data_IF_461253873257
#
_entry.id   IF_461253873257
#
_cell.length_a   1.000
_cell.length_b   1.000
_cell.length_c   1.000
_cell.angle_alpha   90.00
_cell.angle_beta   90.00
_cell.angle_gamma   90.00
#
_symmetry.space_group_name_H-M   'P 1'
#
loop_
_entity.id
_entity.type
_entity.pdbx_description
1 polymer ?
#
# COMPACT_ATOMS: atom_id res chain seq x y z
N UNK A 1 -38.08 -41.17 -0.75
CA UNK A 1 -38.71 -39.98 -1.31
C UNK A 1 -38.52 -38.55 -0.39
N UNK A 2 -37.53 -38.11 -0.43
CA UNK A 2 -37.34 -36.89 0.42
C UNK A 2 -36.48 -36.18 -0.15
N UNK A 3 -37.03 -34.91 -0.67
CA UNK A 3 -36.62 -33.77 -1.35
C UNK A 3 -35.68 -33.06 -0.73
N UNK A 4 -34.26 -33.11 -1.59
CA UNK A 4 -33.55 -32.41 -1.39
C UNK A 4 -33.16 -31.35 -2.16
N UNK A 5 -34.21 -30.32 -1.75
CA UNK A 5 -34.17 -28.75 -2.25
C UNK A 5 -32.84 -27.72 -2.46
N UNK A 6 -32.09 -28.43 -3.05
CA UNK A 6 -30.40 -27.43 -3.10
C UNK A 6 -30.97 -26.44 -3.49
N UNK A 7 -30.78 -24.70 -2.70
CA UNK A 7 -31.04 -23.93 -2.21
C UNK A 7 -29.34 -22.91 -3.78
N UNK A 8 -29.49 -23.29 -5.26
CA UNK A 8 -28.48 -22.11 -5.66
C UNK A 8 -28.20 -20.94 -4.70
N UNK A 9 -27.41 -20.56 -4.12
CA UNK A 9 -27.00 -18.98 -3.74
C UNK A 9 -26.26 -18.84 -5.15
N UNK A 10 -27.25 -17.97 -5.59
CA UNK A 10 -26.76 -16.98 -6.25
C UNK A 10 -26.29 -16.39 -6.69
N UNK A 11 -24.73 -16.33 -7.28
CA UNK A 11 -23.61 -15.01 -6.94
C UNK A 11 -24.00 -13.53 -8.23
N UNK A 12 -25.24 -13.41 -8.77
CA UNK A 12 -25.52 -12.49 -9.42
C UNK A 12 -26.26 -10.88 -8.38
N UNK A 13 -25.09 -10.51 -7.89
CA UNK A 13 -25.59 -8.90 -7.30
C UNK A 13 -24.65 -8.74 -6.23
N UNK A 14 -23.49 -7.75 -6.52
CA UNK A 14 -23.12 -6.86 -5.56
C UNK A 14 -22.22 -5.68 -6.53
N UNK A 15 -21.17 -6.38 -7.44
CA UNK A 15 -20.48 -5.34 -8.06
C UNK A 15 -21.09 -4.51 -9.61
N UNK A 16 -21.86 -4.58 -9.53
CA UNK A 16 -21.98 -3.96 -11.26
C UNK A 16 -22.87 -2.72 -11.55
N UNK A 17 -22.21 -2.03 -10.69
CA UNK A 17 -22.51 -0.59 -11.37
C UNK A 17 -21.19 0.61 -10.81
N UNK A 18 -20.04 0.15 -11.50
CA UNK A 18 -19.15 1.15 -11.62
C UNK A 18 -18.40 1.52 -12.90
N UNK A 19 -18.90 2.01 -13.33
CA UNK A 19 -18.49 2.89 -14.70
C UNK A 19 -19.17 3.80 -15.33
N UNK A 20 -19.78 4.68 -15.18
CA UNK A 20 -20.47 5.81 -15.73
C UNK A 20 -20.57 7.01 -15.02
N UNK A 21 -19.51 7.84 -15.15
CA UNK A 21 -19.89 9.40 -14.75
C UNK A 21 -18.53 10.30 -14.64
N UNK A 22 -17.60 10.25 -15.19
CA UNK A 22 -16.48 11.18 -14.80
C UNK A 22 -16.52 12.04 -15.85
N UNK A 23 -17.85 13.18 -15.74
CA UNK A 23 -17.70 14.26 -17.16
C UNK A 23 -17.08 15.71 -16.31
N UNK A 24 -16.09 16.25 -16.84
CA UNK A 24 -15.52 17.08 -16.22
C UNK A 24 -16.61 18.51 -16.46
N UNK A 25 -16.03 19.08 -15.12
CA UNK A 25 -16.32 20.48 -15.06
C UNK A 25 -15.49 21.03 -13.88
N UNK A 26 -14.18 22.09 -13.61
CA UNK A 26 -14.46 23.28 -14.61
C UNK A 26 -13.72 24.48 -13.11
N UNK A 27 -12.68 24.71 -13.63
CA UNK A 27 -11.82 26.19 -12.89
C UNK A 27 -12.51 27.05 -12.85
N UNK A 28 -12.63 27.85 -11.59
CA UNK A 28 -12.77 28.97 -11.25
C UNK A 28 -11.90 29.62 -10.69
N UNK A 29 -11.23 30.65 -10.98
CA UNK A 29 -9.85 31.19 -10.14
C UNK A 29 -11.04 32.04 -9.28
N UNK A 30 -10.21 32.54 -8.16
CA UNK A 30 -10.50 33.94 -7.05
C UNK A 30 -9.25 34.42 -6.77
N UNK A 31 -8.77 35.58 -7.73
CA UNK A 31 -7.97 36.62 -7.11
C UNK A 31 -8.48 37.46 -6.81
N UNK A 32 -8.18 38.23 -5.14
CA UNK A 32 -8.39 39.32 -5.07
C UNK A 32 -7.13 39.22 -3.54
N UNK A 33 -6.24 40.35 -3.05
CA UNK A 33 -5.67 41.45 -3.36
C UNK A 33 -6.09 42.22 -1.93
N UNK A 34 -4.59 42.62 -1.69
CA UNK A 34 -4.11 43.64 -0.85
C UNK A 34 -4.65 44.21 0.35
N UNK A 35 -3.97 44.06 1.77
CA UNK A 35 -3.80 45.61 2.33
C UNK A 35 -2.89 45.67 3.33
N UNK A 36 -1.59 46.39 3.75
CA UNK A 36 -1.03 47.35 3.87
C UNK A 36 -1.06 47.31 5.40
N UNK A 37 0.40 47.27 5.74
CA UNK A 37 1.09 47.64 6.81
C UNK A 37 0.69 48.27 8.57
N UNK A 38 1.51 48.04 9.16
CA UNK A 38 1.74 48.41 10.35
C UNK A 38 2.93 48.28 11.41
N UNK A 39 3.86 49.20 11.22
CA UNK A 39 5.36 49.46 11.63
C UNK A 39 5.37 49.57 13.06
N UNK A 40 6.00 49.34 13.87
CA UNK A 40 6.26 49.05 15.35
C UNK A 40 7.24 48.58 15.74
N UNK A 41 8.86 48.82 16.04
CA UNK A 41 10.02 48.55 16.89
C UNK A 41 10.40 48.57 17.83
N UNK A 42 11.53 48.53 18.25
CA UNK A 42 11.51 47.29 19.86
C UNK A 42 11.50 48.53 21.37
N UNK A 43 11.73 47.96 21.78
CA UNK A 43 12.59 48.06 23.31
C UNK A 43 13.12 46.78 24.10
N UNK A 44 14.22 46.49 24.80
CA UNK A 44 14.98 46.00 25.58
C UNK A 44 15.69 47.22 26.03
N UNK A 45 16.40 46.91 27.09
CA UNK A 45 16.15 45.43 28.55
C UNK A 45 16.64 45.65 29.83
N UNK A 46 16.21 44.62 30.48
CA UNK A 46 16.29 45.25 32.17
C UNK A 46 17.06 43.57 32.32
N UNK A 47 18.50 43.55 32.77
CA UNK A 47 19.31 42.61 33.36
C UNK A 47 18.54 42.75 34.71
N UNK A 48 18.60 41.51 35.83
CA UNK A 48 19.39 41.31 37.08
C UNK A 48 19.49 40.13 37.31
N UNK A 49 20.43 39.46 37.88
CA UNK A 49 20.60 38.14 38.32
C UNK A 49 21.44 38.10 40.15
N UNK A 50 21.86 37.21 40.92
CA UNK A 50 20.82 36.01 41.12
C UNK A 50 20.67 36.15 43.05
N UNK A 51 19.77 35.32 43.18
CA UNK A 51 19.81 34.48 44.11
C UNK A 51 19.39 33.05 44.28
N UNK A 52 20.53 32.61 45.18
CA UNK A 52 21.13 31.20 45.50
C UNK A 52 19.85 30.37 46.77
N UNK A 53 19.48 29.37 46.35
CA UNK A 53 19.35 28.01 47.17
C UNK A 53 19.04 28.07 48.41
N UNK A 54 18.32 26.88 49.04
CA UNK A 54 18.26 25.28 48.54
C UNK A 54 16.61 25.01 49.11
N UNK A 55 16.61 24.43 48.43
CA UNK A 55 15.43 23.27 48.87
C UNK A 55 14.64 22.10 47.52
N UNK A 56 14.99 20.93 47.53
CA UNK A 56 14.78 19.99 46.99
C UNK A 56 13.59 19.06 47.28
N UNK A 57 12.67 19.39 46.57
CA UNK A 57 11.56 18.17 46.32
C UNK A 57 11.43 17.50 45.04
N UNK A 58 11.31 16.61 45.25
CA UNK A 58 11.18 15.65 44.32
C UNK A 58 9.87 16.40 43.56
N UNK A 59 10.69 16.10 42.28
CA UNK A 59 9.82 16.63 40.90
C UNK A 59 9.03 15.46 40.46
N UNK A 60 7.68 15.57 41.15
CA UNK A 60 6.85 14.98 39.97
C UNK A 60 6.70 15.04 38.43
N UNK A 61 7.09 13.87 38.29
CA UNK A 61 7.22 13.54 36.88
C UNK A 61 5.62 14.30 35.99
N UNK A 62 5.70 14.91 35.05
CA UNK A 62 4.66 15.33 34.30
C UNK A 62 3.73 15.27 33.95
N UNK A 63 2.45 15.00 34.83
CA UNK A 63 1.08 14.58 34.11
C UNK A 63 1.22 14.58 33.35
N UNK A 64 1.04 13.22 32.69
CA UNK A 64 0.60 13.33 31.23
C UNK A 64 -0.66 13.80 30.84
N UNK A 65 -1.17 14.60 30.12
CA UNK A 65 -2.38 15.90 29.97
C UNK A 65 -3.14 14.50 28.72
N UNK A 66 -4.59 14.12 29.50
CA UNK A 66 -4.99 13.10 28.69
C UNK A 66 -5.07 13.31 27.33
N UNK A 67 -4.68 12.75 26.60
CA UNK A 67 -4.80 13.01 24.87
C UNK A 67 -6.19 12.59 24.31
N UNK A 68 -6.68 12.88 23.44
CA UNK A 68 -8.11 12.98 23.42
C UNK A 68 -8.32 12.78 21.80
N UNK A 69 -9.16 12.03 20.99
CA UNK A 69 -9.21 12.10 19.52
C UNK A 69 -9.78 12.99 19.14
N UNK A 70 -8.64 13.42 17.53
CA UNK A 70 -9.01 14.39 16.80
C UNK A 70 -10.91 14.32 16.50
N UNK A 71 -11.32 15.42 15.97
CA UNK A 71 -12.60 15.28 15.43
C UNK A 71 -12.81 14.47 14.13
N UNK A 72 -11.37 15.10 13.02
CA UNK A 72 -10.80 14.46 12.09
C UNK A 72 -9.44 13.49 11.76
N UNK A 73 -9.27 12.74 10.58
CA UNK A 73 -7.98 12.07 10.79
C UNK A 73 -8.06 12.08 8.87
N UNK A 74 -6.93 12.84 8.44
CA UNK A 74 -6.55 12.32 6.74
C UNK A 74 -6.01 11.26 6.72
N UNK A 75 -6.55 10.27 5.45
CA UNK A 75 -5.57 9.33 5.70
C UNK A 75 -5.51 8.99 3.91
N UNK A 76 -4.52 8.82 3.35
CA UNK A 76 -4.31 8.56 1.93
C UNK A 76 -3.64 7.07 1.63
N UNK A 77 -4.40 6.43 0.65
CA UNK A 77 -4.41 5.00 0.64
C UNK A 77 -4.25 4.62 -0.70
N UNK A 78 -3.76 3.43 -1.09
CA UNK A 78 -4.05 2.98 -2.40
C UNK A 78 -5.85 2.54 -2.69
N UNK A 79 -5.95 2.79 -3.78
CA UNK A 79 -7.42 2.00 -4.89
C UNK A 79 -7.90 0.44 -4.49
N UNK A 80 -9.12 0.63 -4.19
CA UNK A 80 -9.43 -0.82 -3.66
C UNK A 80 -8.72 -1.24 -2.04
N UNK A 81 -8.41 -0.67 -1.45
CA UNK A 81 -7.13 -1.71 -0.27
C UNK A 81 -7.72 -1.34 0.83
N UNK A 82 -9.14 -0.99 1.09
CA UNK A 82 -10.48 -0.75 2.37
C UNK A 82 -11.33 -1.74 1.92
N UNK A 83 -12.34 -2.39 2.80
CA UNK A 83 -13.61 -2.64 2.73
C UNK A 83 -14.24 -1.95 2.56
N UNK A 84 -15.44 -1.63 1.25
CA UNK A 84 -16.06 -1.11 1.02
C UNK A 84 -17.55 -1.94 0.66
N UNK A 85 -18.96 -0.78 0.60
CA UNK A 85 -20.21 -1.73 0.51
C UNK A 85 -20.31 -1.89 -0.45
N UNK A 86 -21.30 -2.81 -0.74
CA UNK A 86 -21.66 -3.13 -1.83
C UNK A 86 -22.23 -2.29 -2.92
N UNK A 87 -22.99 -1.49 -2.50
CA UNK A 87 -24.37 -0.54 -2.65
C UNK A 87 -23.74 0.45 -2.82
N UNK A 88 -22.58 1.01 -1.88
CA UNK A 88 -22.27 2.53 -1.81
C UNK A 88 -20.60 2.40 -1.62
N UNK A 89 -20.10 2.49 -2.76
CA UNK A 89 -18.24 2.42 -2.60
C UNK A 89 -17.63 3.99 -1.56
N UNK A 90 -18.42 4.74 -1.62
CA UNK A 90 -18.06 5.97 -0.67
C UNK A 90 -18.33 5.50 0.69
N UNK A 91 -18.65 4.31 0.82
CA UNK A 91 -18.56 3.87 2.12
C UNK A 91 -17.73 2.69 2.94
N UNK A 92 -16.77 2.61 3.85
CA UNK A 92 -16.28 1.76 4.16
C UNK A 92 -16.41 1.45 5.48
N UNK A 93 -16.51 0.55 5.93
CA UNK A 93 -17.07 -0.24 7.21
C UNK A 93 -16.47 0.06 8.20
N UNK A 94 -14.88 -0.50 8.21
CA UNK A 94 -14.14 -0.26 8.74
C UNK A 94 -13.83 1.19 9.49
N UNK A 95 -14.09 2.50 8.52
CA UNK A 95 -13.96 3.86 8.93
C UNK A 95 -15.34 4.41 9.44
N UNK A 96 -16.23 3.76 9.58
CA UNK A 96 -17.28 3.97 10.40
C UNK A 96 -17.24 3.22 11.74
N UNK A 97 -16.76 2.40 11.65
CA UNK A 97 -16.47 1.35 12.40
C UNK A 97 -15.73 2.44 13.98
N UNK A 98 -14.97 2.55 13.53
CA UNK A 98 -13.55 3.49 13.91
C UNK A 98 -14.42 4.84 14.10
N UNK A 99 -15.17 5.73 13.48
CA UNK A 99 -15.79 6.31 13.90
C UNK A 99 -17.36 6.73 14.61
N UNK A 100 -17.59 5.55 14.90
CA UNK A 100 -18.63 5.17 15.83
C UNK A 100 -18.19 4.76 17.44
N UNK A 101 -16.68 4.49 17.24
CA UNK A 101 -15.84 4.09 18.34
C UNK A 101 -15.50 5.46 19.03
N UNK A 102 -14.47 6.28 18.37
CA UNK A 102 -13.87 7.16 18.50
C UNK A 102 -14.34 8.87 18.53
N UNK A 103 -15.41 9.01 17.49
CA UNK A 103 -16.27 10.24 17.24
C UNK A 103 -15.18 11.02 16.20
N UNK A 104 -14.28 10.71 15.84
CA UNK A 104 -13.31 10.81 14.59
C UNK A 104 -13.91 10.83 13.09
N UNK A 105 -14.16 11.55 12.30
CA UNK A 105 -14.56 11.31 11.05
C UNK A 105 -13.00 10.90 10.28
N UNK A 106 -12.97 9.70 9.47
CA UNK A 106 -11.63 9.29 8.54
C UNK A 106 -12.15 9.77 7.31
N UNK A 107 -11.61 11.38 6.66
CA UNK A 107 -11.20 11.57 5.26
C UNK A 107 -10.01 10.74 4.62
N UNK A 108 -10.48 9.75 4.06
CA UNK A 108 -9.88 8.66 3.45
C UNK A 108 -10.00 9.13 2.11
N UNK A 109 -8.89 8.67 1.53
CA UNK A 109 -8.63 9.27 -0.16
C UNK A 109 -7.05 7.98 -0.57
N UNK A 110 -7.97 7.88 -1.87
CA UNK A 110 -7.72 6.63 -2.49
C UNK A 110 -6.92 7.48 -3.93
N UNK A 111 -5.59 7.91 -3.37
CA UNK A 111 -5.02 9.10 -4.49
C UNK A 111 -3.46 8.40 -4.43
N UNK A 112 -2.96 7.13 -3.54
CA UNK A 112 -1.52 6.55 -3.80
C UNK A 112 -1.36 5.43 -5.37
N UNK A 113 -1.29 6.01 -6.38
CA UNK A 113 -0.66 5.10 -7.52
C UNK A 113 0.37 4.42 -7.96
N UNK A 114 1.42 5.19 -7.51
CA UNK A 114 2.40 4.51 -7.24
C UNK A 114 3.46 5.25 -5.98
N UNK A 115 4.59 4.82 -5.78
CA UNK A 115 5.23 5.16 -4.43
C UNK A 115 6.06 6.58 -4.96
N UNK A 116 6.90 6.13 -5.85
CA UNK A 116 7.39 7.54 -6.04
C UNK A 116 6.56 9.19 -6.58
N UNK A 117 5.80 8.63 -7.47
CA UNK A 117 4.85 10.09 -7.85
C UNK A 117 4.18 10.41 -6.51
N UNK A 118 3.56 9.29 -5.52
CA UNK A 118 2.79 10.08 -4.07
C UNK A 118 4.21 10.61 -3.61
N UNK A 119 5.44 10.07 -3.12
CA UNK A 119 6.42 10.72 -2.78
C UNK A 119 6.78 12.43 -3.46
N UNK A 120 6.69 11.75 -4.65
CA UNK A 120 7.09 13.50 -5.08
C UNK A 120 6.00 14.48 -4.71
N UNK A 121 5.00 14.01 -4.03
CA UNK A 121 3.57 14.95 -3.62
C UNK A 121 4.05 15.47 -2.50
N UNK A 122 4.52 14.61 -1.58
CA UNK A 122 4.65 14.97 -0.19
C UNK A 122 6.08 15.75 0.22
N UNK A 123 7.09 15.17 -0.91
CA UNK A 123 8.51 15.47 -0.34
C UNK A 123 8.58 16.91 0.00
N UNK A 124 7.86 18.12 -1.25
CA UNK A 124 8.23 19.35 -0.70
C UNK A 124 7.82 19.90 0.76
N UNK A 125 7.00 19.56 1.35
CA UNK A 125 6.18 19.76 2.48
C UNK A 125 7.41 19.44 3.71
N UNK A 126 7.45 18.04 3.32
CA UNK A 126 8.54 17.47 4.65
C UNK A 126 10.35 17.80 4.44
N UNK A 127 10.60 17.97 3.39
CA UNK A 127 11.74 18.92 3.06
C UNK A 127 11.73 20.03 3.48
N UNK A 128 10.92 20.79 3.51
CA UNK A 128 11.00 21.90 4.06
C UNK A 128 10.49 21.99 6.02
N UNK A 129 10.25 21.00 6.22
CA UNK A 129 10.17 20.24 7.46
C UNK A 129 8.61 20.74 8.18
N UNK A 130 7.77 21.03 6.90
CA UNK A 130 6.12 21.21 7.10
C UNK A 130 5.37 20.24 7.50
N UNK A 131 4.08 20.39 7.57
CA UNK A 131 3.07 19.07 7.47
C UNK A 131 2.58 18.59 5.64
N UNK A 132 2.82 17.75 5.80
CA UNK A 132 2.19 17.43 4.30
C UNK A 132 0.90 17.33 3.63
N UNK A 133 0.08 17.41 4.97
CA UNK A 133 -1.48 17.33 5.29
C UNK A 133 -2.12 16.07 5.41
N UNK A 134 -0.84 15.15 5.27
CA UNK A 134 -1.70 13.88 6.30
C UNK A 134 -1.27 13.17 7.25
N UNK A 135 -2.46 12.95 7.88
CA UNK A 135 -2.15 12.23 9.40
C UNK A 135 -1.69 10.81 9.27
N UNK A 136 -1.88 9.93 8.57
CA UNK A 136 -1.79 8.34 7.95
C UNK A 136 -1.39 8.43 6.19
N UNK A 137 -0.43 7.65 5.86
CA UNK A 137 -0.23 6.87 4.89
C UNK A 137 0.25 5.76 4.58
N UNK A 138 -0.45 4.78 2.91
CA UNK A 138 0.15 3.49 3.40
C UNK A 138 1.04 3.79 2.06
N UNK A 139 2.71 3.09 2.58
CA UNK A 139 3.49 3.10 1.70
C UNK A 139 4.11 2.19 1.37
N UNK A 140 5.05 0.86 0.32
CA UNK A 140 5.47 0.16 0.45
C UNK A 140 6.87 0.13 1.14
N UNK A 141 7.74 -1.01 1.64
CA UNK A 141 8.30 -1.01 2.35
C UNK A 141 9.78 -0.64 2.12
N UNK A 142 10.44 -0.17 0.81
CA UNK A 142 11.27 0.60 0.26
C UNK A 142 10.95 2.04 0.78
N UNK A 143 9.93 2.70 0.35
CA UNK A 143 9.47 3.90 0.71
C UNK A 143 8.94 4.15 1.68
N UNK A 144 8.50 3.45 2.83
CA UNK A 144 9.09 3.57 4.65
C UNK A 144 10.18 3.21 4.68
N UNK A 145 10.96 2.71 4.54
CA UNK A 145 12.52 2.65 4.45
C UNK A 145 13.45 4.17 4.35
N UNK A 146 12.76 4.68 3.17
CA UNK A 146 13.60 5.98 2.81
C UNK A 146 13.28 6.98 3.63
N UNK A 147 11.81 7.07 4.02
CA UNK A 147 11.03 8.22 4.54
C UNK A 147 11.69 8.41 6.57
N UNK A 148 11.83 6.84 6.81
CA UNK A 148 12.45 6.75 8.13
C UNK A 148 13.93 7.28 8.07
N UNK A 149 14.43 7.02 7.22
CA UNK A 149 16.38 7.34 6.86
C UNK A 149 16.14 8.65 6.78
N UNK A 150 15.21 9.44 6.31
CA UNK A 150 14.88 10.90 5.88
C UNK A 150 14.75 11.26 7.12
N UNK A 151 14.03 10.91 8.37
CA UNK A 151 13.55 11.34 9.64
C UNK A 151 12.45 12.07 9.32
N UNK A 152 11.42 11.37 8.44
CA UNK A 152 10.29 12.29 8.01
C UNK A 152 8.93 11.58 8.07
N UNK A 153 9.36 10.59 9.22
CA UNK A 153 8.25 9.53 9.96
C UNK A 153 8.39 10.15 11.73
N UNK A 154 6.73 10.00 12.20
CA UNK A 154 7.07 10.43 13.43
C UNK A 154 7.33 9.03 14.26
N UNK A 155 8.18 9.08 15.31
CA UNK A 155 8.08 7.71 16.62
C UNK A 155 6.74 7.31 17.08
N UNK A 156 6.10 6.72 16.86
CA UNK A 156 4.76 6.00 17.54
C UNK A 156 4.87 5.92 18.91
N UNK A 157 4.14 6.36 19.51
CA UNK A 157 3.66 5.82 21.26
C UNK A 157 3.16 5.01 21.17
N UNK A 158 4.17 3.94 21.58
CA UNK A 158 3.58 2.33 21.61
C UNK A 158 2.25 1.86 22.46
N UNK A 159 2.56 3.06 23.54
CA UNK A 159 1.71 2.92 24.54
C UNK A 159 -0.41 3.30 24.37
N UNK A 160 -0.12 3.48 23.13
CA UNK A 160 -1.27 3.77 22.67
C UNK A 160 -1.66 2.78 21.58
N UNK A 161 -0.84 1.81 21.20
CA UNK A 161 -1.20 0.46 20.18
C UNK A 161 -0.97 -0.65 21.05
N UNK A 162 -1.82 -0.95 21.73
CA UNK A 162 -1.85 -2.23 22.08
C UNK A 162 -2.08 -3.72 21.34
N UNK A 163 -3.08 -3.71 20.27
CA UNK A 163 -3.34 -4.28 19.46
C UNK A 163 -2.31 -4.35 18.52
N UNK A 164 -1.79 -3.26 18.20
CA UNK A 164 -0.51 -3.36 17.50
C UNK A 164 0.62 -4.28 17.90
N UNK A 165 0.96 -3.62 18.89
CA UNK A 165 2.19 -4.56 20.11
C UNK A 165 1.92 -6.20 20.16
N UNK A 166 0.52 -6.78 20.40
CA UNK A 166 0.25 -8.15 21.13
C UNK A 166 -0.05 -8.75 19.45
N UNK A 167 -0.79 -8.07 18.75
CA UNK A 167 -1.25 -8.75 17.60
C UNK A 167 -0.28 -8.71 16.23
N UNK A 168 0.42 -8.20 15.98
CA UNK A 168 1.53 -8.01 15.16
C UNK A 168 1.96 -9.29 14.59
N UNK A 169 1.56 -10.03 13.42
CA UNK A 169 2.74 -11.50 13.23
C UNK A 169 4.18 -11.15 13.49
N UNK A 170 4.72 -12.55 13.88
CA UNK A 170 6.03 -12.34 14.17
C UNK A 170 7.43 -12.19 13.36
N UNK A 171 7.26 -12.23 11.84
CA UNK A 171 7.57 -12.34 10.80
C UNK A 171 7.74 -11.18 9.93
N UNK A 172 6.77 -9.46 10.77
CA UNK A 172 6.85 -8.23 10.25
C UNK A 172 7.75 -7.75 11.25
N UNK A 173 8.50 -8.34 12.41
CA UNK A 173 8.83 -7.52 13.89
C UNK A 173 10.40 -7.21 13.16
N UNK A 174 10.74 -6.17 13.75
CA UNK A 174 12.25 -6.12 14.00
C UNK A 174 12.90 -6.42 12.56
N UNK A 175 12.04 -5.70 11.68
CA UNK A 175 12.56 -5.47 10.04
C UNK A 175 13.87 -3.94 10.31
N UNK A 176 14.62 -4.83 8.82
CA UNK A 176 15.65 -3.96 9.21
C UNK A 176 16.12 -2.02 9.10
N UNK A 177 14.85 -1.31 8.56
CA UNK A 177 14.90 -0.43 8.51
C UNK A 177 13.78 0.31 9.51
N UNK A 178 13.28 -0.90 10.44
CA UNK A 178 12.80 0.05 11.51
C UNK A 178 12.60 -1.27 12.81
N UNK A 179 13.93 -1.66 13.55
CA UNK A 179 14.54 -2.58 14.26
C UNK A 179 13.36 -2.34 15.82
N UNK A 180 12.63 -0.98 16.02
CA UNK A 180 12.03 -0.89 17.12
C UNK A 180 10.37 -1.19 16.72
N UNK A 181 9.85 -1.00 15.53
CA UNK A 181 8.59 -1.40 15.18
C UNK A 181 8.12 0.08 15.34
N UNK A 182 8.73 0.79 16.02
CA UNK A 182 8.08 1.82 16.41
C UNK A 182 7.84 3.32 15.10
N UNK A 183 8.16 3.27 14.05
CA UNK A 183 8.33 4.45 13.00
C UNK A 183 7.28 3.87 11.79
N UNK A 184 6.62 2.46 11.81
CA UNK A 184 6.18 1.28 10.78
C UNK A 184 4.91 0.63 11.43
N UNK A 185 3.85 0.57 10.58
CA UNK A 185 3.05 -0.75 11.15
C UNK A 185 2.76 -1.33 9.37
N UNK A 186 2.90 -2.50 9.57
CA UNK A 186 2.50 -3.09 8.49
C UNK A 186 0.69 -3.33 7.80
N UNK A 187 0.13 -2.70 6.97
CA UNK A 187 -0.96 -2.90 6.66
C UNK A 187 -1.33 -3.99 5.79
N UNK A 188 -0.63 -4.21 4.54
CA UNK A 188 -1.02 -5.89 4.25
C UNK A 188 0.21 -5.83 3.31
N UNK A 189 0.15 -7.56 3.12
CA UNK A 189 1.07 -7.62 2.06
C UNK A 189 0.79 -8.86 0.68
N UNK A 190 1.45 -8.35 -0.29
CA UNK A 190 0.83 -9.31 -1.22
C UNK A 190 1.83 -9.43 -1.99
N UNK A 191 1.52 -10.62 -3.35
CA UNK A 191 2.70 -10.69 -4.18
C UNK A 191 2.44 -10.33 -5.39
N UNK A 192 3.05 -10.22 -6.38
CA UNK A 192 3.27 -10.01 -8.01
C UNK A 192 3.61 -11.13 -7.98
N UNK A 193 2.77 -11.53 -9.61
CA UNK A 193 3.10 -12.53 -10.30
C UNK A 193 1.99 -11.90 -11.84
N UNK A 194 1.38 -12.87 -12.42
CA UNK A 194 0.83 -13.27 -13.36
C UNK A 194 -0.66 -13.22 -13.00
N UNK A 195 -1.05 -11.80 -13.97
CA UNK A 195 -2.59 -11.72 -14.28
C UNK A 195 -3.00 -11.70 -15.78
N UNK A 196 -4.21 -12.35 -15.82
CA UNK A 196 -4.37 -13.16 -17.05
C UNK A 196 -5.64 -12.85 -17.29
N UNK A 197 -6.19 -12.84 -18.74
CA UNK A 197 -7.76 -13.74 -19.01
C UNK A 197 -7.47 -15.04 -19.77
N UNK A 198 -7.81 -16.06 -19.05
CA UNK A 198 -7.21 -17.65 -19.14
C UNK A 198 -8.82 -18.05 -20.46
N UNK A 199 -9.67 -17.53 -20.95
CA UNK A 199 -10.22 -17.53 -22.10
C UNK A 199 -9.32 -17.13 -23.37
N UNK A 200 -8.60 -16.29 -23.00
CA UNK A 200 -7.93 -15.53 -24.31
C UNK A 200 -6.33 -17.16 -24.16
N UNK A 201 -5.53 -16.85 -23.23
CA UNK A 201 -4.49 -17.45 -23.23
C UNK A 201 -4.33 -18.71 -22.69
N UNK A 202 -5.52 -19.15 -21.65
CA UNK A 202 -5.81 -20.87 -21.47
C UNK A 202 -4.60 -20.13 -20.11
N UNK A 203 -4.25 -21.60 -19.56
CA UNK A 203 -3.17 -21.46 -18.28
C UNK A 203 -1.65 -21.15 -18.69
N UNK A 204 -1.61 -20.25 -18.18
CA UNK A 204 -0.13 -19.91 -17.85
C UNK A 204 0.23 -20.00 -16.30
N UNK A 205 1.90 -20.26 -16.26
CA UNK A 205 2.51 -20.90 -15.24
C UNK A 205 3.63 -20.27 -15.39
N UNK A 206 4.11 -20.26 -16.61
CA UNK A 206 5.80 -19.40 -16.45
C UNK A 206 5.81 -17.86 -16.95
N UNK A 207 6.94 -17.01 -16.36
CA UNK A 207 7.02 -15.74 -16.58
C UNK A 207 7.48 -15.70 -18.12
N UNK A 208 7.71 -16.63 -18.99
CA UNK A 208 8.31 -16.81 -20.78
C UNK A 208 6.83 -16.38 -21.11
N UNK A 209 5.54 -15.94 -20.73
CA UNK A 209 4.22 -15.57 -21.08
C UNK A 209 4.56 -14.31 -21.03
N UNK A 210 4.98 -13.16 -20.35
CA UNK A 210 5.19 -11.75 -20.44
C UNK A 210 5.86 -11.37 -22.00
N UNK A 211 7.00 -12.50 -22.11
CA UNK A 211 8.27 -12.38 -23.04
C UNK A 211 7.39 -12.87 -24.38
N UNK A 212 6.76 -13.58 -24.33
CA UNK A 212 6.27 -14.22 -25.50
C UNK A 212 5.35 -13.89 -26.62
N UNK A 213 5.94 -13.36 -28.29
CA UNK A 213 5.13 -12.80 -29.12
C UNK A 213 4.00 -13.49 -29.95
N UNK A 214 3.35 -14.49 -28.56
CA UNK A 214 2.19 -14.45 -29.10
C UNK A 214 1.30 -13.58 -29.69
N UNK A 215 0.35 -14.16 -31.20
CA UNK A 215 -0.38 -13.31 -31.84
C UNK A 215 -1.78 -13.52 -31.42
N UNK A 216 -2.13 -13.97 -30.49
CA UNK A 216 -3.31 -13.64 -29.20
C UNK A 216 -3.32 -12.81 -28.55
N UNK A 217 -1.95 -12.12 -27.86
CA UNK A 217 -2.17 -11.27 -27.00
C UNK A 217 -1.10 -10.42 -27.58
N UNK A 218 0.19 -10.12 -28.49
CA UNK A 218 0.95 -9.30 -28.54
C UNK A 218 0.31 -8.16 -28.98
N UNK A 219 1.02 -7.26 -28.07
CA UNK A 219 0.74 -5.73 -27.74
C UNK A 219 -0.66 -5.13 -27.16
N UNK A 220 -0.97 -6.80 -25.96
CA UNK A 220 -1.71 -6.68 -25.74
C UNK A 220 -0.97 -7.12 -23.73
N UNK A 221 0.34 -6.65 -23.77
CA UNK A 221 1.16 -7.07 -22.70
C UNK A 221 1.53 -5.61 -21.70
N UNK A 222 0.81 -5.71 -20.25
CA UNK A 222 1.77 -4.63 -19.38
C UNK A 222 2.52 -5.28 -18.35
N UNK A 223 3.81 -4.17 -18.16
CA UNK A 223 4.29 -4.54 -17.10
C UNK A 223 4.01 -3.29 -15.97
N UNK A 224 4.35 -3.58 -14.61
CA UNK A 224 4.57 -2.64 -13.53
C UNK A 224 5.65 -1.48 -13.91
N UNK A 225 4.83 -0.35 -13.39
CA UNK A 225 5.88 1.13 -13.41
C UNK A 225 6.46 1.04 -11.63
N UNK A 226 6.49 -0.08 -10.98
CA UNK A 226 6.74 -0.19 -9.95
C UNK A 226 7.67 -1.17 -10.36
N UNK A 227 9.13 -0.55 -10.06
CA UNK A 227 10.69 -0.71 -10.40
C UNK A 227 11.16 -2.14 -10.14
N UNK A 228 11.33 -2.49 -8.62
CA UNK A 228 10.72 -3.53 -7.56
C UNK A 228 10.49 -4.70 -8.04
N UNK A 229 9.07 -4.79 -8.35
CA UNK A 229 8.21 -5.78 -9.31
C UNK A 229 8.77 -6.37 -10.88
N UNK A 230 8.61 -5.10 -11.34
CA UNK A 230 9.27 -5.43 -13.02
C UNK A 230 10.62 -5.94 -13.26
N UNK A 231 11.53 -5.02 -12.43
CA UNK A 231 12.81 -5.77 -12.08
C UNK A 231 12.97 -7.31 -11.56
N UNK A 232 12.36 -7.31 -10.44
CA UNK A 232 12.21 -8.34 -9.77
C UNK A 232 11.74 -10.25 -10.46
N UNK A 233 10.24 -9.60 -10.65
CA UNK A 233 9.92 -10.69 -11.83
C UNK A 233 11.02 -11.26 -12.71
N UNK A 234 11.63 -9.89 -13.76
CA UNK A 234 12.18 -10.54 -14.60
C UNK A 234 14.39 -10.58 -14.16
N UNK A 235 14.72 -10.84 -13.12
CA UNK A 235 15.41 -11.63 -12.73
C UNK A 235 14.90 -12.44 -12.12
N UNK A 236 13.64 -13.11 -11.41
CA UNK A 236 13.34 -14.85 -11.48
C UNK A 236 13.22 -15.55 -12.39
N UNK A 237 12.68 -14.63 -13.68
CA UNK A 237 12.60 -15.42 -15.60
C UNK A 237 13.68 -15.75 -15.80
N UNK A 238 15.11 -15.03 -15.40
CA UNK A 238 16.12 -14.97 -15.63
C UNK A 238 17.54 -15.86 -14.96
N UNK A 239 16.12 -16.82 -13.98
CA UNK A 239 16.74 -17.23 -12.82
C UNK A 239 17.98 -17.08 -11.68
N UNK A 240 17.77 -16.30 -11.32
CA UNK A 240 18.29 -14.60 -10.62
C UNK A 240 17.68 -14.69 -9.15
N UNK A 241 18.27 -14.56 -8.42
CA UNK A 241 17.31 -13.94 -6.84
C UNK A 241 17.38 -12.57 -6.86
N UNK A 242 16.25 -11.95 -6.85
CA UNK A 242 15.68 -10.65 -6.31
C UNK A 242 16.40 -9.95 -5.40
N UNK A 243 16.31 -10.73 -4.40
CA UNK A 243 16.92 -10.24 -2.83
C UNK A 243 18.68 -10.15 -2.49
N UNK A 244 19.31 -10.73 -3.87
CA UNK A 244 20.62 -10.36 -3.77
C UNK A 244 20.94 -9.80 -4.98
N UNK A 245 20.40 -8.69 -5.58
CA UNK A 245 20.33 -8.80 -7.14
C UNK A 245 21.41 -7.28 -6.93
N UNK A 246 22.52 -7.35 -7.59
CA UNK A 246 23.45 -6.29 -7.95
C UNK A 246 23.00 -5.59 -9.07
N UNK A 247 24.18 -4.41 -9.37
CA UNK A 247 23.58 -3.77 -10.48
C UNK A 247 24.35 -4.40 -11.74
N UNK A 248 24.80 -5.27 -12.04
CA UNK A 248 25.00 -5.88 -13.03
C UNK A 248 23.77 -7.19 -13.23
N UNK A 249 22.76 -7.44 -12.13
CA UNK A 249 21.89 -8.02 -12.68
C UNK A 249 20.79 -6.87 -12.93
N UNK A 250 20.88 -5.99 -12.37
CA UNK A 250 19.45 -4.73 -12.97
C UNK A 250 19.98 -4.78 -14.48
N UNK A 251 21.18 -4.26 -14.63
CA UNK A 251 21.06 -3.91 -16.13
C UNK A 251 20.64 -5.49 -17.26
N UNK A 252 21.17 -6.50 -16.51
CA UNK A 252 20.36 -7.70 -17.75
C UNK A 252 18.70 -7.54 -17.87
N UNK A 253 18.28 -7.74 -16.02
CA UNK A 253 17.12 -7.85 -15.84
C UNK A 253 16.43 -6.57 -17.20
N UNK A 254 16.98 -5.05 -17.23
CA UNK A 254 16.64 -3.98 -17.79
C UNK A 254 16.38 -4.19 -19.25
N UNK A 255 18.09 -4.73 -19.91
CA UNK A 255 17.52 -5.51 -20.83
C UNK A 255 16.83 -6.26 -21.81
N UNK A 256 16.66 -6.94 -20.87
CA UNK A 256 15.75 -8.20 -20.92
C UNK A 256 14.10 -7.73 -21.43
N UNK A 257 13.48 -6.61 -20.75
CA UNK A 257 12.74 -5.50 -20.51
C UNK A 257 12.61 -4.55 -21.49
N UNK A 258 13.78 -4.24 -22.16
CA UNK A 258 13.70 -3.47 -23.31
C UNK A 258 13.81 -4.09 -24.15
N UNK A 259 13.74 -5.60 -24.82
CA UNK A 259 14.10 -6.63 -25.49
C UNK A 259 12.46 -6.72 -25.74
N UNK A 260 11.09 -6.66 -24.95
CA UNK A 260 10.17 -6.93 -25.45
C UNK A 260 9.28 -5.68 -25.69
N UNK A 261 10.04 -4.62 -25.07
CA UNK A 261 9.14 -3.44 -25.72
C UNK A 261 9.72 -3.66 -26.98
N UNK A 262 10.89 -3.67 -27.70
CA UNK A 262 11.40 -3.21 -28.74
C UNK A 262 10.66 -3.89 -30.16
N UNK A 263 10.06 -5.22 -29.37
CA UNK A 263 9.67 -6.63 -29.92
C UNK A 263 7.76 -6.01 -30.47
N UNK A 264 7.47 -4.97 -29.44
CA UNK A 264 6.66 -4.45 -29.60
C UNK A 264 5.42 -5.51 -28.85
N UNK A 265 5.99 -6.66 -27.62
CA UNK A 265 5.40 -7.66 -27.14
C UNK A 265 4.62 -6.47 -25.85
N UNK A 266 5.02 -5.56 -25.58
CA UNK A 266 4.67 -4.87 -23.92
C UNK A 266 3.88 -3.67 -24.56
N UNK A 267 2.86 -3.61 -24.12
CA UNK A 267 2.14 -2.33 -25.10
C UNK A 267 2.24 -1.12 -23.90
N UNK A 268 2.48 -1.08 -22.59
CA UNK A 268 3.18 -0.15 -21.81
C UNK A 268 3.67 -0.57 -20.13
N UNK A 269 4.23 0.29 -19.47
CA UNK A 269 3.68 0.30 -18.10
C UNK A 269 2.76 0.68 -17.65
N UNK A 270 1.95 0.30 -16.23
CA UNK A 270 1.14 0.47 -15.66
C UNK A 270 1.13 0.61 -13.90
N UNK A 271 0.66 1.63 -13.42
CA UNK A 271 0.03 1.08 -12.15
C UNK A 271 -0.87 -0.08 -11.69
N UNK A 272 -2.10 0.18 -10.94
CA UNK A 272 -3.20 -0.31 -11.02
C UNK A 272 -4.10 -0.16 -12.12
N UNK A 273 -3.90 0.55 -13.47
CA UNK A 273 -4.55 0.49 -14.71
C UNK A 273 -4.28 -1.02 -15.21
N UNK A 274 -3.87 -1.80 -15.26
CA UNK A 274 -3.70 -3.08 -15.66
C UNK A 274 -5.32 -3.86 -15.16
N UNK A 275 -5.67 -3.46 -13.75
CA UNK A 275 -6.88 -4.12 -13.32
C UNK A 275 -8.25 -3.73 -14.47
N UNK A 276 -8.41 -2.77 -14.72
CA UNK A 276 -9.51 -2.33 -15.33
C UNK A 276 -8.88 -2.78 -16.89
N UNK A 277 -8.37 -2.91 -17.31
CA UNK A 277 -7.47 -3.22 -19.29
C UNK A 277 -7.73 -5.13 -18.73
N UNK A 278 -7.40 -5.67 -17.92
CA UNK A 278 -7.76 -6.93 -17.62
C UNK A 278 -9.16 -7.05 -18.05
N UNK A 279 -10.07 -6.61 -17.40
CA UNK A 279 -11.92 -6.61 -17.26
C UNK A 279 -12.17 -5.99 -18.59
N UNK A 280 -11.85 -5.20 -19.51
CA UNK A 280 -12.23 -4.65 -20.85
C UNK A 280 -11.67 -5.40 -21.86
N UNK A 281 -10.49 -6.17 -22.02
CA UNK A 281 -9.77 -6.85 -22.46
C UNK A 281 -8.79 -5.94 -23.50
N UNK A 282 -8.90 -4.94 -22.99
CA UNK A 282 -7.67 -3.83 -24.03
C UNK A 282 -6.25 -4.46 -23.41
N UNK A 283 -5.70 -5.14 -22.57
CA UNK A 283 -4.54 -6.07 -21.58
C UNK A 283 -5.19 -7.67 -21.20
N UNK A 284 -4.16 -8.65 -22.19
CA UNK A 284 -4.96 -9.96 -21.26
C UNK A 284 -3.89 -10.56 -20.21
N UNK A 285 -2.40 -9.90 -20.40
CA UNK A 285 -1.67 -10.72 -19.59
C UNK A 285 -1.01 -9.27 -19.08
N UNK A 286 -0.67 -9.64 -18.09
CA UNK A 286 -0.07 -8.35 -17.18
C UNK A 286 1.27 -9.12 -16.15
N UNK A 287 2.20 -8.28 -15.33
CA UNK A 287 2.63 -8.33 -14.51
C UNK A 287 1.76 -7.99 -13.18
N UNK A 288 1.01 -8.30 -12.46
CA UNK A 288 -0.07 -7.82 -11.84
C UNK A 288 0.45 -8.46 -10.20
N UNK A 289 -0.42 -7.61 -9.31
CA UNK A 289 -0.54 -7.90 -7.55
C UNK A 289 -1.88 -8.80 -7.74
N UNK A 290 -1.24 -9.46 -6.86
CA UNK A 290 -2.64 -10.51 -6.31
C UNK A 290 -3.92 -10.20 -5.85
N UNK A 291 -4.17 -9.34 -5.15
CA UNK A 291 -5.44 -9.03 -4.86
C UNK A 291 -6.79 -8.59 -5.45
N UNK A 292 -5.78 -7.14 -6.80
CA UNK A 292 -6.16 -6.64 -7.42
C UNK A 292 -7.46 -7.41 -9.02
N UNK A 293 -6.70 -8.68 -8.71
CA UNK A 293 -7.08 -9.54 -10.25
C UNK A 293 -8.16 -10.23 -9.29
N UNK A 294 -7.57 -11.03 -8.12
CA UNK A 294 -9.13 -11.37 -7.41
C UNK A 294 -10.18 -10.65 -7.27
N UNK A 295 -9.83 -9.47 -7.14
CA UNK A 295 -11.49 -8.77 -6.66
C UNK A 295 -11.91 -8.50 -8.10
N UNK A 296 -11.24 -8.40 -9.30
CA UNK A 296 -11.94 -8.12 -11.24
C UNK A 296 -12.38 -9.21 -11.14
N UNK A 297 -12.00 -10.48 -10.55
CA UNK A 297 -13.05 -12.07 -11.09
C UNK A 297 -14.34 -11.81 -10.93
N UNK A 298 -15.02 -10.64 -10.12
CA UNK A 298 -16.29 -10.56 -10.05
C UNK A 298 -17.15 -9.59 -11.17
N UNK A 299 -16.09 -9.37 -11.87
CA UNK A 299 -16.23 -8.19 -13.40
C UNK A 299 -16.40 -9.39 -14.40
N UNK A 300 -15.33 -9.79 -14.24
CA UNK A 300 -14.82 -11.23 -15.18
C UNK A 300 -14.35 -12.09 -14.72
N UNK A 301 -15.18 -13.16 -14.67
CA UNK A 301 -15.16 -14.62 -14.20
C UNK A 301 -13.49 -15.44 -14.63
N UNK A 302 -13.22 -14.78 -15.90
CA UNK A 302 -12.02 -15.45 -16.52
C UNK A 302 -10.71 -15.19 -16.24
N UNK A 303 -10.67 -14.12 -15.55
CA UNK A 303 -9.30 -13.82 -14.60
C UNK A 303 -8.50 -14.73 -14.00
N UNK A 304 -7.39 -14.65 -14.08
CA UNK A 304 -6.50 -15.00 -13.40
C UNK A 304 -5.69 -14.99 -12.20
N UNK A 305 -4.98 -14.93 -11.07
CA UNK A 305 -4.18 -14.52 -11.12
C UNK A 305 -2.95 -15.22 -10.67
N UNK A 306 -1.92 -15.86 -10.84
CA UNK A 306 -1.27 -17.31 -10.58
C UNK A 306 0.25 -17.09 -10.37
N UNK A 307 0.37 -17.27 -9.20
CA UNK A 307 2.41 -17.27 -8.95
C UNK A 307 2.78 -18.29 -9.76
N UNK A 308 3.71 -17.86 -10.72
CA UNK A 308 5.05 -18.26 -11.87
C UNK A 308 5.41 -19.15 -10.96
N UNK A 309 5.75 -20.22 -11.73
CA UNK A 309 7.01 -21.59 -11.29
C UNK A 309 8.14 -21.36 -10.98
N UNK A 310 8.44 -19.98 -11.36
CA UNK A 310 9.84 -19.14 -11.28
C UNK A 310 9.85 -18.81 -10.17
N UNK A 311 8.86 -18.66 -9.74
CA UNK A 311 8.65 -17.27 -8.15
C UNK A 311 7.46 -16.15 -8.30
N UNK A 312 7.05 -15.37 -7.58
CA UNK A 312 7.10 -14.17 -7.60
C UNK A 312 7.46 -13.26 -6.30
N UNK A 313 7.00 -11.83 -6.66
CA UNK A 313 8.08 -11.06 -5.35
C UNK A 313 6.77 -10.64 -4.64
N UNK A 314 7.23 -10.63 -3.12
CA UNK A 314 6.52 -10.25 -2.05
C UNK A 314 6.70 -9.02 -1.57
N UNK A 315 5.81 -8.30 -1.16
CA UNK A 315 5.87 -6.83 -0.63
C UNK A 315 4.88 -6.42 0.60
N UNK A 316 5.38 -5.95 1.08
CA UNK A 316 4.53 -5.18 2.67
C UNK A 316 4.72 -3.79 2.37
N UNK A 317 3.18 -3.05 2.51
CA UNK A 317 2.73 -1.58 2.72
C UNK A 317 2.48 -1.73 4.10
N UNK A 318 3.01 -0.50 4.53
CA UNK A 318 2.82 0.00 5.66
C UNK A 318 2.32 1.50 5.89
N UNK A 319 1.57 1.27 7.22
CA UNK A 319 0.85 2.70 7.67
C UNK A 319 2.35 3.27 8.51
N UNK A 320 2.27 4.82 7.94
CA UNK A 320 3.49 5.58 8.61
C UNK A 320 2.35 7.01 8.63
N UNK A 321 3.06 7.53 9.88
CA UNK A 321 2.33 8.86 10.24
C UNK A 321 3.40 9.96 9.80
N UNK A 322 3.31 10.93 8.74
CA UNK A 322 4.10 11.62 8.29
C UNK A 322 4.84 12.78 9.27
N UNK A 323 6.07 13.49 9.36
CA UNK A 323 6.49 14.04 10.39
C UNK A 323 5.41 15.54 10.20
N UNK A 324 4.93 15.65 11.37
CA UNK A 324 4.86 16.88 11.58
C UNK A 324 2.73 16.84 11.49
N UNK A 325 2.58 15.38 11.34
CA UNK A 325 1.49 15.40 10.99
C UNK A 325 0.49 16.01 12.32
N UNK A 326 -0.88 16.55 11.93
CA UNK A 326 -1.45 17.08 12.83
C UNK A 326 -2.04 16.48 14.00
N UNK A 327 -2.24 15.48 13.77
CA UNK A 327 -3.28 14.35 14.39
C UNK A 327 -2.76 13.27 14.91
N UNK A 328 -1.04 12.78 15.19
CA UNK A 328 -0.69 11.69 15.43
C UNK A 328 -1.20 10.90 16.31
N UNK A 329 -1.96 11.26 17.73
CA UNK A 329 -2.22 10.68 18.50
C UNK A 329 -3.50 9.79 18.15
N UNK A 330 -4.44 10.43 17.54
CA UNK A 330 -5.30 9.53 16.27
C UNK A 330 -5.23 8.70 15.61
N UNK A 331 -4.20 8.68 14.73
CA UNK A 331 -3.38 8.13 13.37
C UNK A 331 -3.42 6.68 14.10
N UNK A 332 -2.24 6.82 15.66
CA UNK A 332 -1.90 5.80 16.49
C UNK A 332 -2.88 5.10 16.96
N UNK A 333 -4.58 5.68 17.59
CA UNK A 333 -5.60 4.88 17.87
C UNK A 333 -6.14 4.19 16.27
N UNK A 334 -5.98 5.01 15.13
CA UNK A 334 -6.24 4.11 13.91
C UNK A 334 -5.42 2.62 13.87
N UNK A 335 -4.62 2.88 13.59
CA UNK A 335 -3.57 1.88 13.65
C UNK A 335 -3.73 0.87 14.49
N UNK A 336 -4.05 0.69 15.70
CA UNK A 336 -4.30 0.31 16.82
C UNK A 336 -5.58 -0.86 16.94
N UNK A 337 -6.47 0.48 16.33
CA UNK A 337 -7.61 -0.12 15.92
C UNK A 337 -8.12 -1.25 14.72
N UNK A 338 -7.48 -1.09 13.74
CA UNK A 338 -7.38 -2.19 12.22
C UNK A 338 -6.40 -3.51 13.19
N UNK A 339 -5.75 -3.40 13.96
CA UNK A 339 -4.78 -4.31 14.88
C UNK A 339 -5.63 -5.20 15.23
N UNK A 340 -7.14 -5.23 15.79
CA UNK A 340 -8.11 -5.95 16.39
C UNK A 340 -7.97 -7.22 15.64
N UNK A 341 -8.12 -8.32 15.84
CA UNK A 341 -8.44 -9.48 15.04
C UNK A 341 -9.87 -9.57 14.04
N UNK A 342 -10.56 -8.98 14.42
CA UNK A 342 -12.17 -8.67 13.71
C UNK A 342 -11.99 -8.09 12.93
N UNK A 343 -11.19 -6.67 13.15
CA UNK A 343 -11.20 -5.61 11.88
C UNK A 343 -10.44 -5.94 10.88
N UNK A 344 -9.00 -6.90 11.14
CA UNK A 344 -8.43 -7.13 10.23
C UNK A 344 -8.92 -8.22 9.42
N UNK A 345 -9.77 -9.42 9.78
CA UNK A 345 -10.18 -10.33 9.48
C UNK A 345 -11.50 -9.57 8.26
N UNK A 346 -12.27 -8.30 8.74
CA UNK A 346 -12.73 -7.35 8.00
C UNK A 346 -12.29 -6.79 6.64
N UNK A 347 -10.94 -6.52 7.12
CA UNK A 347 -10.28 -5.91 5.90
C UNK A 347 -9.68 -6.71 4.85
N UNK A 348 -9.48 -8.04 5.34
CA UNK A 348 -8.42 -8.80 4.46
C UNK A 348 -9.64 -9.82 3.59
N UNK A 349 -10.74 -9.94 4.24
CA UNK A 349 -11.66 -10.81 3.73
C UNK A 349 -12.47 -9.59 1.81
N UNK A 350 -11.96 -8.36 2.21
CA UNK A 350 -12.65 -7.63 1.19
C UNK A 350 -11.39 -7.35 0.05
N UNK A 351 -10.51 -7.13 1.10
CA UNK A 351 -9.16 -6.80 -0.07
C UNK A 351 -8.52 -8.15 -0.86
N UNK A 352 -8.45 -9.27 -0.31
CA UNK A 352 -7.54 -10.49 -0.51
C UNK A 352 -6.36 -10.39 -0.79
N UNK A 353 -5.62 -9.42 0.53
CA UNK A 353 -4.02 -9.90 0.50
C UNK A 353 -3.66 -10.04 1.73
N UNK A 354 -2.33 -10.30 2.16
CA UNK A 354 -1.97 -11.12 3.24
C UNK A 354 -2.23 -10.49 4.34
N UNK A 355 -3.09 -10.82 5.44
CA UNK A 355 -3.23 -9.77 6.43
C UNK A 355 -1.58 -9.36 7.53
N UNK A 356 -1.15 -8.56 8.35
CA UNK A 356 -0.20 -8.78 9.38
C UNK A 356 -0.99 -8.99 10.68
N UNK A 357 -1.73 -9.50 10.43
CA UNK A 357 -2.75 -9.41 12.74
C UNK A 357 -2.84 -10.85 12.53
N UNK A 358 -2.36 -11.26 13.51
CA UNK A 358 -2.51 -12.56 14.32
C UNK A 358 -4.25 -12.84 14.80
N UNK A 359 -4.67 -14.18 14.38
CA UNK A 359 -6.06 -14.59 15.17
C UNK A 359 -7.24 -13.66 14.00
N UNK A 360 -6.74 -12.56 13.14
CA UNK A 360 -8.18 -13.03 11.99
C UNK A 360 -7.88 -13.96 11.41
N UNK A 361 -6.89 -14.73 10.67
CA UNK A 361 -7.39 -16.50 10.19
C UNK A 361 -8.78 -17.24 11.03
N UNK A 362 -8.69 -16.77 12.25
CA UNK A 362 -9.66 -17.57 13.32
C UNK A 362 -11.14 -17.00 12.98
N UNK A 363 -11.18 -15.80 13.07
CA UNK A 363 -11.84 -14.77 13.20
C UNK A 363 -12.38 -15.06 11.66
N UNK A 364 -12.22 -14.95 10.55
CA UNK A 364 -12.43 -15.39 9.23
C UNK A 364 -13.21 -16.94 8.91
N UNK A 365 -12.24 -17.66 9.70
CA UNK A 365 -12.67 -19.17 9.80
C UNK A 365 -14.43 -19.29 10.21
N UNK A 366 -14.60 -18.24 11.04
CA UNK A 366 -15.64 -18.35 11.62
C UNK A 366 -16.64 -18.16 10.80
N UNK A 367 -16.57 -17.17 10.05
CA UNK A 367 -17.72 -16.59 9.17
C UNK A 367 -17.32 -16.93 7.92
N UNK A 368 -16.60 -16.94 7.29
CA UNK A 368 -16.17 -17.56 5.96
C UNK A 368 -14.64 -18.67 5.67
N UNK A 369 -15.22 -20.17 5.94
CA UNK A 369 -14.05 -20.94 6.17
C UNK A 369 -13.54 -21.13 4.84
N UNK A 370 -13.93 -20.67 3.62
CA UNK A 370 -13.52 -20.89 2.35
C UNK A 370 -12.36 -20.22 2.11
N UNK A 371 -12.79 -19.15 2.18
CA UNK A 371 -11.89 -17.67 2.44
C UNK A 371 -10.77 -17.76 3.20
N UNK A 372 -10.98 -17.81 4.37
CA UNK A 372 -9.95 -18.64 5.20
C UNK A 372 -8.14 -19.22 5.06
N UNK A 373 -8.94 -20.37 3.98
CA UNK A 373 -7.91 -21.24 3.60
C UNK A 373 -7.09 -20.41 2.15
N UNK A 374 -7.76 -18.91 1.70
CA UNK A 374 -7.00 -18.79 0.38
C UNK A 374 -5.61 -18.51 1.22
N UNK A 375 -4.61 -18.87 0.09
CA UNK A 375 -3.66 -19.14 -0.20
C UNK A 375 -3.15 -17.06 -0.48
N UNK A 376 -4.09 -16.62 -0.75
CA UNK A 376 -3.12 -15.22 -1.23
C UNK A 376 -3.84 -14.61 -0.02
N UNK A 377 -4.40 -14.48 0.97
CA UNK A 377 -4.78 -14.13 2.61
C UNK A 377 -4.16 -14.69 3.71
N UNK A 378 -3.85 -15.71 3.39
CA UNK A 378 -3.55 -16.86 4.77
C UNK A 378 -2.02 -18.02 3.75
N UNK A 379 -1.00 -16.94 3.47
CA UNK A 379 0.03 -18.39 1.88
C UNK A 379 0.38 -19.32 3.42
N UNK A 380 0.46 -20.59 2.40
CA UNK A 380 1.37 -21.72 3.39
C UNK A 380 3.02 -21.21 3.46
N UNK A 381 3.30 -22.22 3.82
CA UNK A 381 5.28 -22.28 3.96
C UNK A 381 5.67 -22.08 2.59
N UNK A 382 4.97 -23.39 1.99
CA UNK A 382 5.14 -24.16 0.26
C UNK A 382 4.86 -22.38 -0.79
N UNK A 383 4.16 -21.88 -0.28
CA UNK A 383 3.77 -20.27 -1.31
C UNK A 383 5.10 -19.48 -0.96
N UNK A 384 5.12 -19.21 0.58
CA UNK A 384 6.35 -18.24 1.45
C UNK A 384 7.81 -18.81 0.25
N UNK A 385 7.83 -19.63 0.46
CA UNK A 385 9.13 -20.39 -0.35
C UNK A 385 9.44 -20.50 -1.86
N UNK A 386 8.54 -19.58 -2.10
CA UNK A 386 8.90 -19.36 -4.06
C UNK A 386 8.29 -17.52 -3.84
N UNK A 387 8.16 -17.57 -3.34
CA UNK A 387 8.35 -15.31 -2.86
C UNK A 387 9.55 -14.66 -2.96
N UNK A 388 10.05 -14.31 -3.40
CA UNK A 388 11.44 -13.36 -2.86
C UNK A 388 10.39 -11.99 -2.80
N UNK A 389 11.35 -11.04 -1.51
CA UNK A 389 11.53 -10.05 -1.15
C UNK A 389 12.32 -9.11 -1.95
N UNK A 390 11.92 -8.47 -2.61
CA UNK A 390 13.51 -7.02 -3.22
C UNK A 390 14.35 -7.05 -2.38
N UNK A 391 15.93 -6.96 -2.40
CA UNK A 391 16.54 -6.68 -1.47
C UNK A 391 16.45 -5.03 -1.15
N UNK A 392 16.93 -4.35 -0.65
CA UNK A 392 16.82 -3.29 0.29
C UNK A 392 18.38 -2.74 -0.64
N UNK A 393 17.90 -1.52 -1.07
CA UNK A 393 19.02 -0.75 -1.58
C UNK A 393 19.38 0.34 -1.46
N UNK A 394 20.49 0.70 -1.12
CA UNK A 394 21.23 2.25 -0.70
C UNK A 394 20.95 2.73 -1.92
N UNK A 395 21.25 4.16 -0.85
CA UNK A 395 20.81 5.37 -2.07
C UNK A 395 21.58 5.38 -3.56
N UNK A 396 22.64 5.16 -3.32
CA UNK A 396 23.38 4.88 -5.27
C UNK A 396 22.68 3.80 -5.59
N UNK A 397 22.14 2.67 -4.88
CA UNK A 397 21.79 1.85 -6.13
C UNK A 397 20.44 2.11 -6.12
N UNK A 398 19.45 2.44 -5.30
CA UNK A 398 18.63 3.04 -5.77
C UNK A 398 18.13 4.07 -7.13
N UNK A 399 19.04 5.32 -6.87
CA UNK A 399 19.30 6.15 -8.11
C UNK A 399 19.29 5.37 -9.49
N UNK A 400 20.23 4.59 -9.12
CA UNK A 400 20.98 3.96 -10.34
C UNK A 400 19.67 2.90 -10.89
N UNK A 401 18.90 2.43 -10.37
CA UNK A 401 17.79 1.04 -11.09
C UNK A 401 16.71 2.20 -10.96
N UNK A 402 16.46 3.21 -10.39
CA UNK A 402 16.02 4.07 -11.19
C UNK A 402 15.86 4.81 -12.34
N UNK A 403 17.17 5.01 -12.53
CA UNK A 403 17.38 6.17 -13.82
C UNK A 403 17.20 4.84 -14.76
N UNK A 404 17.68 3.86 -14.86
CA UNK A 404 18.10 2.85 -15.61
C UNK A 404 16.49 2.54 -16.19
N UNK A 405 15.75 2.05 -15.21
CA UNK A 405 14.42 1.50 -15.50
C UNK A 405 13.36 2.58 -16.12
N UNK A 406 13.36 3.71 -15.45
CA UNK A 406 12.72 5.09 -16.12
C UNK A 406 13.34 5.26 -17.33
N UNK A 407 14.46 5.39 -18.05
CA UNK A 407 14.92 5.39 -19.68
C UNK A 407 14.50 4.35 -20.20
N UNK A 408 13.48 2.64 -19.92
CA UNK A 408 13.31 1.68 -20.64
C UNK A 408 11.56 2.12 -20.29
N UNK A 409 11.03 2.47 -19.41
CA UNK A 409 9.62 3.03 -19.27
C UNK A 409 9.15 4.18 -20.18
N UNK A 410 10.33 5.18 -20.09
CA UNK A 410 9.70 6.22 -21.15
C UNK A 410 9.16 7.83 -20.13
N UNK A 411 9.50 7.40 -18.60
CA UNK A 411 9.14 7.87 -17.55
C UNK A 411 9.92 8.71 -16.95
#
# INVERSE_FOLDING_TARGET
MTDHTTRSLNPELTRRRFIQGSTLAGFSAFLVACGTSGTGTPSAPASSAPSTEPGGSPSEAPSAVPQSPSAELNFANWPLYIDTDDDDETKHKTLEDFTAKYGTVVKYSEIINDNEEFFGTIRPALDAGQDAGWDLVVLTDFMAARLIRLGWVETFDLANMPNKTANLQDVYKGVDFDPTDDHHAPWQSGMTGLGYDSAVTGNLTSLDALWTNDPKWAGKVTFLTEMRDAIGLTLLKLGKDPSAATQADADEAIAEIQKAVDAGIVRGFTGNEYAEDLVSGNVVLAMAWSGDVIVKQAEKESLVWQLPDEGGMLWTDNMLIPKGAAHKYTAELFIDFVYDPAIAAQIAAWVNYVTPVKGAKEVLAADDPELAESPLIFPSDEVLAKVKIFKSLTEEEESYFNDKFSAVTGN
#
